data_IF_163956538263
#
_entry.id   IF_163956538263
#
_cell.length_a   1.000
_cell.length_b   1.000
_cell.length_c   1.000
_cell.angle_alpha   90.00
_cell.angle_beta   90.00
_cell.angle_gamma   90.00
#
_symmetry.space_group_name_H-M   'P 1'
#
loop_
_entity.id
_entity.type
_entity.pdbx_description
1 polymer ?
#
# COMPACT_ATOMS: atom_id res chain seq x y z
N UNK A 1 13.76 -10.97 1.92
CA UNK A 1 13.11 -10.02 3.21
C UNK A 1 11.59 -9.46 3.26
N UNK A 2 10.90 -10.42 4.69
CA UNK A 2 9.13 -10.51 4.20
C UNK A 2 9.37 -8.93 4.25
N UNK A 3 8.76 -8.34 3.62
CA UNK A 3 7.63 -7.37 3.65
C UNK A 3 6.67 -7.41 4.15
N UNK A 4 6.32 -6.78 5.38
CA UNK A 4 4.87 -6.98 5.96
C UNK A 4 3.76 -7.15 4.90
N UNK A 5 2.92 -8.06 4.45
CA UNK A 5 1.58 -7.92 3.85
C UNK A 5 0.33 -7.63 4.38
N UNK A 6 -0.20 -6.20 4.21
CA UNK A 6 -1.29 -6.17 5.04
C UNK A 6 -2.55 -6.43 4.28
N UNK A 7 -4.09 -7.02 4.45
CA UNK A 7 -4.97 -6.60 3.54
C UNK A 7 -5.89 -5.57 3.73
N UNK A 8 -6.33 -4.91 2.43
CA UNK A 8 -6.48 -3.58 1.99
C UNK A 8 -7.98 -4.12 1.83
N UNK A 9 -8.89 -3.66 2.37
CA UNK A 9 -10.70 -3.50 1.81
C UNK A 9 -10.92 -2.52 1.00
N UNK A 10 -11.14 -2.65 0.04
CA UNK A 10 -11.68 -1.13 -1.12
C UNK A 10 -12.42 -1.38 -2.12
N UNK A 11 -13.01 -0.18 -2.13
CA UNK A 11 -14.52 -0.34 -2.81
C UNK A 11 -14.45 0.94 -3.09
N UNK A 12 -14.49 0.42 -5.04
CA UNK A 12 -14.12 0.91 -6.07
C UNK A 12 -15.26 0.75 -7.17
N UNK A 13 -15.55 1.84 -8.24
CA UNK A 13 -16.32 1.75 -9.20
C UNK A 13 -16.04 0.49 -9.77
N UNK A 14 -17.34 -0.25 -10.73
CA UNK A 14 -16.78 -1.46 -11.36
C UNK A 14 -16.04 -0.95 -12.75
N UNK A 15 -16.41 0.11 -12.91
CA UNK A 15 -15.42 0.58 -14.74
C UNK A 15 -13.82 0.55 -14.21
N UNK A 16 -14.20 0.93 -12.97
CA UNK A 16 -12.40 1.00 -12.43
C UNK A 16 -11.82 -0.15 -12.38
N UNK A 17 -12.66 -1.33 -11.28
CA UNK A 17 -11.92 -2.60 -11.45
C UNK A 17 -12.09 -3.40 -12.50
N UNK A 18 -12.57 -2.85 -13.27
CA UNK A 18 -12.67 -3.62 -14.87
C UNK A 18 -11.24 -3.15 -15.60
N UNK A 19 -11.36 -1.92 -16.16
CA UNK A 19 -9.54 -1.47 -16.68
C UNK A 19 -8.27 -1.88 -15.71
N UNK A 20 -8.02 -2.05 -14.36
CA UNK A 20 -7.14 -2.73 -13.54
C UNK A 20 -7.13 -4.20 -14.09
N UNK A 21 -8.69 -4.85 -13.93
CA UNK A 21 -8.50 -6.14 -14.56
C UNK A 21 -7.52 -6.00 -16.01
N UNK A 22 -8.40 -5.49 -16.90
CA UNK A 22 -7.25 -5.52 -18.26
C UNK A 22 -6.10 -5.33 -18.56
N UNK A 23 -5.57 -4.03 -17.41
CA UNK A 23 -4.33 -3.66 -17.29
C UNK A 23 -3.20 -5.08 -16.87
N UNK A 24 -3.65 -5.60 -15.67
CA UNK A 24 -3.12 -6.22 -14.98
C UNK A 24 -2.89 -7.51 -16.18
N UNK A 25 -4.03 -8.11 -17.01
CA UNK A 25 -3.78 -9.20 -18.31
C UNK A 25 -2.67 -8.63 -19.07
N UNK A 26 -2.82 -6.98 -19.69
CA UNK A 26 -1.21 -6.73 -20.42
C UNK A 26 0.08 -7.05 -19.82
N UNK A 27 0.02 -6.30 -18.77
CA UNK A 27 1.42 -6.63 -17.69
C UNK A 27 1.64 -7.92 -17.50
N UNK A 28 1.04 -9.41 -17.37
CA UNK A 28 1.34 -10.33 -17.55
C UNK A 28 1.39 -10.44 -15.84
N UNK A 29 0.45 -9.68 -15.17
CA UNK A 29 0.50 -9.81 -13.42
C UNK A 29 -1.12 -9.78 -12.96
N UNK A 30 -1.06 -10.29 -11.74
CA UNK A 30 -2.19 -10.73 -11.16
C UNK A 30 -3.09 -9.19 -10.67
N UNK A 31 -3.93 -9.08 -10.79
CA UNK A 31 -4.75 -7.40 -10.24
C UNK A 31 -4.22 -6.75 -8.76
N UNK A 32 -3.71 -7.97 -7.52
CA UNK A 32 -3.52 -7.43 -6.55
C UNK A 32 -1.82 -6.89 -6.73
N UNK A 33 -1.14 -7.29 -7.62
CA UNK A 33 0.35 -6.75 -8.24
C UNK A 33 0.12 -5.44 -8.67
N UNK A 34 -0.56 -5.44 -9.76
CA UNK A 34 -1.12 -4.51 -10.91
C UNK A 34 -1.51 -3.08 -9.55
N UNK A 35 -2.42 -3.18 -8.70
CA UNK A 35 -2.84 -2.43 -8.02
C UNK A 35 -1.60 -2.20 -6.55
N UNK A 36 -0.70 -2.63 -6.19
CA UNK A 36 0.68 -2.60 -5.49
C UNK A 36 1.91 -1.62 -6.01
N UNK A 37 2.07 -1.95 -7.06
CA UNK A 37 2.56 -1.36 -8.11
C UNK A 37 2.23 0.09 -8.20
N UNK A 38 0.83 0.28 -8.98
CA UNK A 38 0.29 1.44 -9.01
C UNK A 38 0.44 2.14 -7.84
N UNK A 39 0.15 1.75 -6.41
CA UNK A 39 0.17 2.65 -5.95
C UNK A 39 1.67 2.94 -5.24
N UNK A 40 2.73 2.40 -5.59
CA UNK A 40 4.38 2.23 -4.98
C UNK A 40 4.39 3.22 -6.24
N UNK A 41 4.11 3.64 -7.12
CA UNK A 41 4.61 4.19 -8.40
C UNK A 41 3.68 5.48 -8.07
N UNK A 42 2.49 5.59 -7.54
CA UNK A 42 2.09 7.03 -7.33
C UNK A 42 3.13 7.98 -5.80
N UNK A 43 3.51 7.19 -5.35
CA UNK A 43 4.18 7.55 -3.80
C UNK A 43 5.25 8.25 -4.32
N UNK A 44 5.83 7.64 -4.98
CA UNK A 44 7.33 7.57 -5.72
C UNK A 44 7.30 9.29 -6.67
N UNK A 45 5.85 9.22 -7.28
CA UNK A 45 5.84 10.68 -7.99
C UNK A 45 5.45 11.54 -6.66
N UNK A 46 5.21 11.61 -5.44
CA UNK A 46 4.56 12.51 -4.70
C UNK A 46 5.09 11.85 -3.40
N UNK A 47 6.40 12.65 -2.95
CA UNK A 47 6.94 12.64 -1.37
C UNK A 47 6.17 13.21 -0.61
N UNK A 48 5.56 12.20 -0.09
CA UNK A 48 4.89 12.67 0.84
C UNK A 48 6.07 12.86 2.56
N UNK A 49 5.61 13.47 2.87
CA UNK A 49 6.50 13.90 4.00
C UNK A 49 5.89 13.42 5.24
N UNK A 50 6.04 12.26 5.57
CA UNK A 50 5.54 12.26 7.14
C UNK A 50 5.47 10.70 7.32
N UNK A 51 5.16 9.89 5.86
CA UNK A 51 4.94 8.47 6.16
C UNK A 51 5.87 7.48 6.96
N UNK A 52 7.61 8.01 7.05
CA UNK A 52 8.47 7.17 7.95
C UNK A 52 7.96 7.22 9.63
N UNK A 53 7.10 7.93 9.86
CA UNK A 53 7.11 8.21 11.37
C UNK A 53 6.16 7.42 12.42
N UNK A 54 5.39 6.30 11.55
CA UNK A 54 4.43 5.87 12.01
C UNK A 54 4.68 4.58 12.85
N UNK A 55 6.21 4.05 12.82
CA UNK A 55 6.65 2.80 13.64
C UNK A 55 7.20 3.19 14.92
N UNK A 56 7.21 4.27 15.38
CA UNK A 56 8.63 4.92 16.70
C UNK A 56 7.30 5.45 17.87
N UNK A 57 6.46 4.73 18.19
CA UNK A 57 5.78 5.45 19.52
C UNK A 57 5.56 3.96 20.32
N UNK A 58 6.38 3.23 21.13
CA UNK A 58 5.84 2.41 22.33
C UNK A 58 6.23 3.11 23.15
N UNK A 59 5.36 3.82 24.03
CA UNK A 59 5.68 4.49 24.91
C UNK A 59 6.09 3.61 26.34
N UNK A 60 7.43 3.67 26.32
CA UNK A 60 7.87 2.96 27.51
C UNK A 60 7.68 3.48 29.12
N UNK A 61 6.47 3.10 29.66
CA UNK A 61 6.22 3.42 30.53
C UNK A 61 7.38 3.14 31.69
N UNK A 62 8.03 4.08 32.35
CA UNK A 62 8.87 3.54 33.58
C UNK A 62 8.19 3.57 34.70
N UNK A 63 8.09 2.28 35.80
CA UNK A 63 7.19 2.58 37.38
C UNK A 63 8.82 3.41 37.64
N UNK A 64 8.56 4.30 39.14
CA UNK A 64 9.72 4.95 39.65
C UNK A 64 10.01 4.25 40.89
N UNK A 65 10.51 3.82 42.10
CA UNK A 65 11.06 3.69 43.20
C UNK A 65 11.11 5.12 43.92
#
# INVERSE_FOLDING_TARGET
MNKERVALLLRIRLSLKTRLTELAKREHRSLNQEIEFLLERSLEDETIPGADQAQAQKPSRKPRP
#
